data_IF_029381507564
#
_entry.id   IF_029381507564
#
_cell.length_a   1.000
_cell.length_b   1.000
_cell.length_c   1.000
_cell.angle_alpha   90.00
_cell.angle_beta   90.00
_cell.angle_gamma   90.00
#
_symmetry.space_group_name_H-M   'P 1'
#
loop_
_entity.id
_entity.type
_entity.pdbx_description
1 polymer ?
#
# COMPACT_ATOMS: atom_id res chain seq x y z
N UNK A 1 -14.05 3.59 -3.10
CA UNK A 1 -14.49 2.63 -2.16
C UNK A 1 -15.95 1.79 -1.40
N UNK A 2 -15.91 0.43 -1.46
CA UNK A 2 -16.83 -0.57 -1.10
C UNK A 2 -18.18 -0.35 -1.79
N UNK A 3 -17.83 -0.02 -3.07
CA UNK A 3 -18.60 -0.51 -4.35
C UNK A 3 -18.51 -1.31 -4.85
N UNK A 4 -17.19 -1.59 -5.07
CA UNK A 4 -16.93 -3.00 -5.95
C UNK A 4 -17.35 -4.60 -5.11
N UNK A 5 -18.46 -5.14 -5.76
CA UNK A 5 -18.74 -6.50 -4.76
C UNK A 5 -17.78 -7.33 -5.07
N UNK A 6 -17.25 -8.43 -4.42
CA UNK A 6 -16.06 -9.21 -4.08
C UNK A 6 -16.76 -10.05 -5.22
N UNK A 7 -17.69 -10.94 -5.56
CA UNK A 7 -18.10 -11.71 -5.92
C UNK A 7 -18.06 -11.54 -7.46
N UNK A 8 -18.42 -10.26 -7.85
CA UNK A 8 -18.14 -9.39 -9.54
C UNK A 8 -16.75 -9.31 -9.62
N UNK A 9 -15.69 -8.59 -9.09
CA UNK A 9 -14.48 -8.58 -8.79
C UNK A 9 -13.92 -9.84 -9.18
N UNK A 10 -14.27 -11.09 -8.10
CA UNK A 10 -13.90 -12.32 -8.30
C UNK A 10 -13.55 -12.98 -9.80
N UNK A 11 -14.93 -12.81 -10.20
CA UNK A 11 -15.75 -13.58 -11.54
C UNK A 11 -14.77 -12.74 -12.56
N UNK A 12 -14.74 -11.55 -12.71
CA UNK A 12 -14.06 -10.59 -13.33
C UNK A 12 -12.52 -11.24 -13.84
N UNK A 13 -12.24 -11.30 -12.20
CA UNK A 13 -10.45 -11.78 -12.41
C UNK A 13 -10.59 -13.44 -13.23
N UNK A 14 -11.16 -13.99 -12.97
CA UNK A 14 -11.07 -15.40 -13.71
C UNK A 14 -11.62 -15.19 -15.18
N UNK A 15 -12.55 -14.18 -15.83
CA UNK A 15 -12.75 -14.04 -16.86
C UNK A 15 -11.04 -13.59 -17.66
N UNK A 16 -10.73 -12.98 -16.83
CA UNK A 16 -9.55 -11.65 -17.32
C UNK A 16 -8.01 -12.95 -17.14
N UNK A 17 -8.47 -14.17 -17.26
CA UNK A 17 -7.45 -15.01 -16.94
C UNK A 17 -6.23 -14.97 -15.89
N UNK A 18 -6.55 -14.16 -15.12
CA UNK A 18 -5.80 -13.68 -13.57
C UNK A 18 -5.56 -14.89 -12.75
N UNK A 19 -4.04 -14.93 -12.75
CA UNK A 19 -3.73 -15.76 -11.59
C UNK A 19 -4.21 -15.72 -9.93
N UNK A 20 -4.14 -14.31 -9.78
CA UNK A 20 -4.55 -13.76 -8.46
C UNK A 20 -5.30 -12.54 -8.63
N UNK A 21 -5.78 -12.29 -7.20
CA UNK A 21 -6.32 -10.73 -6.88
C UNK A 21 -5.70 -10.13 -5.50
N UNK A 22 -5.84 -8.99 -5.28
CA UNK A 22 -5.70 -8.46 -4.16
C UNK A 22 -7.15 -7.51 -3.80
N UNK A 23 -7.44 -7.76 -2.29
CA UNK A 23 -7.65 -6.96 -1.36
C UNK A 23 -6.80 -6.15 -0.52
N UNK A 24 -7.38 -5.12 -0.55
CA UNK A 24 -6.82 -3.56 -0.04
C UNK A 24 -7.39 -3.08 0.71
N UNK A 25 -8.41 -3.56 1.50
CA UNK A 25 -9.29 -2.33 2.61
C UNK A 25 -9.01 -1.18 2.80
N UNK A 26 -9.35 0.26 3.02
CA UNK A 26 -8.69 1.61 3.89
C UNK A 26 -9.04 1.23 4.99
N UNK A 27 -7.58 0.78 5.95
CA UNK A 27 -7.15 0.42 7.05
C UNK A 27 -7.75 -0.48 8.41
N UNK A 28 -8.06 -1.52 7.08
CA UNK A 28 -8.91 -2.72 7.64
C UNK A 28 -9.10 -3.86 6.89
N UNK A 29 -9.51 -5.23 7.48
CA UNK A 29 -9.39 -6.55 6.76
C UNK A 29 -10.74 -7.13 6.92
N UNK A 30 -11.97 -6.15 6.65
CA UNK A 30 -13.61 -6.30 6.67
C UNK A 30 -13.84 -7.39 5.61
N UNK A 31 -12.84 -7.41 4.47
CA UNK A 31 -13.80 -7.89 3.39
C UNK A 31 -13.05 -9.16 2.96
N UNK A 32 -11.93 -9.54 3.84
CA UNK A 32 -11.15 -10.73 4.31
C UNK A 32 -11.79 -12.15 3.92
N UNK A 33 -12.11 -12.42 4.81
CA UNK A 33 -12.87 -13.93 4.76
C UNK A 33 -13.64 -14.04 3.57
N UNK A 34 -15.01 -13.18 3.24
CA UNK A 34 -15.49 -13.09 1.97
C UNK A 34 -14.67 -13.10 0.70
N UNK A 35 -13.76 -12.52 0.54
CA UNK A 35 -12.68 -12.22 -0.68
C UNK A 35 -12.03 -13.70 -0.24
N UNK A 36 -11.24 -14.10 0.49
CA UNK A 36 -10.92 -15.31 0.83
C UNK A 36 -11.60 -16.19 0.12
N UNK A 37 -12.15 -16.94 0.90
CA UNK A 37 -13.64 -17.80 0.48
C UNK A 37 -13.93 -17.68 -1.49
N UNK A 38 -14.18 -16.98 -1.20
CA UNK A 38 -14.89 -16.65 -3.09
C UNK A 38 -13.60 -16.99 -3.85
N UNK A 39 -12.10 -16.44 -3.50
CA UNK A 39 -11.17 -16.49 -4.93
C UNK A 39 -10.71 -17.72 -4.41
N UNK A 40 -10.53 -18.39 -3.63
CA UNK A 40 -9.83 -19.78 -3.63
C UNK A 40 -10.78 -20.85 -4.39
N UNK A 41 -12.65 -20.32 -3.88
CA UNK A 41 -13.24 -21.21 -4.66
C UNK A 41 -13.29 -21.29 -6.39
N UNK A 42 -13.04 -19.57 -6.68
CA UNK A 42 -13.21 -20.00 -8.04
C UNK A 42 -11.78 -20.17 -8.88
N UNK A 43 -10.58 -20.52 -8.19
CA UNK A 43 -9.36 -20.96 -8.04
C UNK A 43 -8.26 -19.93 -8.70
N UNK A 44 -8.43 -18.44 -8.13
CA UNK A 44 -7.51 -17.38 -8.21
C UNK A 44 -6.94 -17.48 -6.75
N UNK A 45 -5.69 -17.22 -6.95
CA UNK A 45 -4.57 -16.97 -5.49
C UNK A 45 -5.41 -15.24 -4.56
N UNK A 46 -5.43 -15.64 -3.58
CA UNK A 46 -5.67 -14.21 -2.99
C UNK A 46 -4.90 -14.00 -2.16
N UNK A 47 -4.85 -12.60 -2.58
CA UNK A 47 -3.44 -11.94 -1.81
C UNK A 47 -4.19 -10.80 -1.05
N UNK A 48 -3.59 -10.79 0.22
CA UNK A 48 -4.02 -9.94 1.50
C UNK A 48 -3.58 -9.03 1.49
N UNK A 49 -4.02 -7.62 1.83
CA UNK A 49 -3.20 -6.30 2.37
C UNK A 49 -4.19 -5.44 3.32
N UNK A 50 -3.58 -4.53 3.61
CA UNK A 50 -4.99 -3.59 3.46
C UNK A 50 -3.54 -1.77 3.19
N UNK A 51 -4.85 -0.54 2.63
CA UNK A 51 -4.43 0.74 2.36
C UNK A 51 -3.72 1.31 3.36
N UNK A 52 -3.08 1.37 4.45
CA UNK A 52 -2.44 2.21 5.60
C UNK A 52 -2.62 3.63 5.72
N UNK A 53 -2.88 4.47 6.52
CA UNK A 53 -2.68 6.30 6.86
C UNK A 53 -1.75 5.63 7.47
N UNK A 54 -0.24 6.41 7.23
CA UNK A 54 0.88 7.07 7.92
C UNK A 54 1.17 8.25 8.74
N UNK A 55 0.83 8.19 9.96
CA UNK A 55 1.24 9.11 10.28
C UNK A 55 1.92 10.58 10.43
N UNK A 56 1.94 11.21 9.98
CA UNK A 56 2.79 12.50 9.69
C UNK A 56 3.45 12.94 11.25
N UNK A 57 4.37 12.71 11.48
CA UNK A 57 4.91 13.52 13.10
C UNK A 57 4.87 14.97 12.93
N UNK A 58 5.02 16.03 11.71
CA UNK A 58 5.17 16.88 12.00
C UNK A 58 3.90 17.78 11.80
N UNK A 59 3.10 17.57 10.55
CA UNK A 59 1.95 17.93 10.49
C UNK A 59 0.81 16.68 10.46
N UNK A 60 0.01 16.20 11.39
CA UNK A 60 -0.54 15.61 11.74
C UNK A 60 -1.99 15.46 10.72
N UNK A 61 -2.57 16.45 10.30
CA UNK A 61 -3.61 16.90 9.35
C UNK A 61 -3.23 16.03 7.58
N UNK A 62 -1.80 16.02 7.92
CA UNK A 62 -1.35 15.17 6.67
C UNK A 62 -0.56 14.08 6.47
N UNK A 63 -1.12 12.94 6.80
CA UNK A 63 -0.60 12.19 6.99
C UNK A 63 -0.29 11.45 5.38
N UNK A 64 0.25 10.74 5.12
CA UNK A 64 0.87 9.82 4.02
C UNK A 64 0.04 8.30 3.79
N UNK A 65 -0.05 7.39 2.65
CA UNK A 65 -0.08 6.54 2.42
C UNK A 65 0.85 5.40 2.06
N UNK A 66 0.50 4.21 2.70
CA UNK A 66 1.19 3.13 2.53
C UNK A 66 -0.11 1.94 2.18
N UNK A 67 0.56 0.89 1.09
CA UNK A 67 -0.35 -0.20 1.01
C UNK A 67 0.76 -1.63 0.96
N UNK A 68 0.15 -2.24 2.79
CA UNK A 68 1.01 -3.43 2.62
C UNK A 68 0.71 -4.37 2.35
N UNK A 69 0.85 -5.54 2.02
CA UNK A 69 0.57 -6.78 1.31
C UNK A 69 1.02 -8.16 2.38
N UNK A 70 0.20 -8.68 2.49
CA UNK A 70 0.62 -10.23 3.29
C UNK A 70 1.44 -11.05 2.10
N UNK A 71 2.63 -11.77 2.69
CA UNK A 71 3.30 -12.19 1.64
C UNK A 71 3.57 -13.67 2.52
N UNK A 72 3.07 -13.63 3.85
CA UNK A 72 3.14 -14.77 4.64
C UNK A 72 2.54 -14.86 5.70
N UNK A 73 2.28 -15.80 6.46
CA UNK A 73 1.47 -15.72 7.82
C UNK A 73 2.00 -14.85 8.94
N UNK A 74 3.56 -14.88 8.67
CA UNK A 74 3.60 -13.93 9.89
C UNK A 74 3.33 -12.63 9.43
N UNK A 75 3.58 -12.40 8.09
CA UNK A 75 3.43 -11.11 7.96
C UNK A 75 1.84 -10.78 7.92
N UNK A 76 0.89 -11.39 7.27
CA UNK A 76 -0.41 -11.32 8.07
C UNK A 76 -1.03 -10.99 9.59
N UNK A 77 -0.14 -11.91 10.54
CA UNK A 77 -0.22 -11.38 12.13
C UNK A 77 0.22 -10.17 11.95
N UNK A 78 1.59 -9.89 12.17
CA UNK A 78 1.75 -8.77 11.90
C UNK A 78 1.09 -7.13 11.30
N UNK A 79 0.60 -7.34 10.30
CA UNK A 79 -0.77 -6.60 9.18
C UNK A 79 -1.94 -6.38 10.56
N UNK A 80 -2.15 -7.56 11.06
CA UNK A 80 -3.27 -7.69 11.96
C UNK A 80 -3.04 -6.66 13.93
N UNK A 81 -1.96 -6.60 13.95
CA UNK A 81 -1.51 -5.91 14.79
C UNK A 81 -1.17 -4.38 14.59
N UNK A 82 -0.96 -3.74 13.65
CA UNK A 82 -0.69 -2.96 13.18
C UNK A 82 -1.54 -2.60 13.11
N UNK A 83 -3.00 -2.47 11.82
CA UNK A 83 -4.21 -2.01 12.00
C UNK A 83 -4.85 -1.89 13.49
N UNK A 84 -4.96 -2.89 14.50
CA UNK A 84 -5.74 -3.36 15.71
C UNK A 84 -4.79 -2.18 16.18
N UNK A 85 -3.36 -1.74 16.80
CA UNK A 85 -2.59 -0.76 17.37
C UNK A 85 -3.36 0.33 16.89
N UNK A 86 -3.19 1.00 15.37
CA UNK A 86 -3.65 2.03 14.73
C UNK A 86 -5.13 2.04 15.27
N UNK A 87 -6.24 1.35 15.19
CA UNK A 87 -7.49 2.14 15.56
C UNK A 87 -7.79 2.21 17.30
N UNK A 88 -6.70 1.38 18.07
CA UNK A 88 -7.15 1.33 19.26
C UNK A 88 -5.98 2.65 20.24
N UNK A 89 -5.28 3.05 19.36
CA UNK A 89 -4.47 4.05 20.37
C UNK A 89 -3.59 5.21 19.60
N UNK A 90 -4.11 4.94 17.60
CA UNK A 90 -3.34 5.92 17.03
C UNK A 90 -4.27 6.64 15.88
N UNK A 91 -5.60 6.34 16.81
CA UNK A 91 -6.96 7.57 15.95
C UNK A 91 -6.25 8.85 15.94
N UNK A 92 -7.08 9.47 14.34
CA UNK A 92 -6.65 11.23 13.60
C UNK A 92 -8.01 11.38 13.40
N UNK A 93 -8.85 12.78 13.49
CA UNK A 93 -9.98 12.58 12.60
C UNK A 93 -10.27 11.41 11.96
N UNK A 94 -11.04 10.63 12.71
CA UNK A 94 -11.71 9.33 12.10
C UNK A 94 -10.85 8.09 11.34
N UNK A 95 -9.35 8.96 11.04
CA UNK A 95 -8.45 7.72 10.30
C UNK A 95 -7.53 6.84 11.77
N UNK A 96 -7.52 5.78 11.48
CA UNK A 96 -6.58 4.92 12.15
C UNK A 96 -5.02 4.76 11.13
N UNK A 97 -4.00 5.52 11.96
CA UNK A 97 -2.81 5.84 11.36
C UNK A 97 -1.64 4.73 11.58
N UNK A 98 -0.78 4.53 11.23
CA UNK A 98 0.33 3.31 11.19
C UNK A 98 1.22 4.56 12.12
N UNK A 99 2.11 4.28 13.21
CA UNK A 99 3.28 4.63 12.97
C UNK A 99 4.50 4.45 12.68
N UNK A 100 5.11 4.96 12.13
CA UNK A 100 6.15 4.14 11.02
C UNK A 100 7.68 3.63 11.92
N UNK A 101 7.69 4.65 13.71
CA UNK A 101 8.36 3.39 14.90
C UNK A 101 7.73 2.41 15.26
N UNK A 102 6.71 2.18 14.97
CA UNK A 102 6.33 0.82 15.18
C UNK A 102 7.01 -0.54 14.11
N UNK A 103 6.96 -0.06 13.03
CA UNK A 103 7.78 -1.04 11.53
C UNK A 103 8.91 -1.12 12.14
N UNK A 104 9.80 0.07 13.00
CA UNK A 104 10.78 -0.15 13.73
C UNK A 104 11.41 -1.25 14.51
N UNK A 105 10.32 -1.46 15.42
CA UNK A 105 9.90 -1.66 16.54
C UNK A 105 9.89 -3.60 16.64
N UNK A 106 8.93 -3.84 15.57
CA UNK A 106 8.26 -4.96 15.29
C UNK A 106 9.04 -5.90 14.30
N UNK A 107 9.27 -4.90 13.49
CA UNK A 107 9.92 -5.63 12.44
C UNK A 107 8.88 -5.64 11.20
N UNK A 108 9.27 -6.00 9.79
CA UNK A 108 8.39 -6.39 8.53
C UNK A 108 8.41 -7.28 7.93
N UNK A 109 8.67 -8.73 8.83
CA UNK A 109 8.89 -9.93 7.82
C UNK A 109 7.67 -10.28 7.37
N UNK A 110 7.54 -10.47 6.50
CA UNK A 110 6.35 -11.26 5.90
C UNK A 110 5.23 -10.50 5.19
N UNK A 111 5.72 -8.92 5.28
CA UNK A 111 5.32 -7.75 4.35
C UNK A 111 6.25 -7.55 3.50
N UNK A 112 4.84 -6.84 2.34
CA UNK A 112 5.59 -6.42 1.18
C UNK A 112 4.88 -4.77 1.32
N UNK A 113 5.63 -3.73 1.14
CA UNK A 113 5.34 -2.68 1.26
C UNK A 113 5.50 -1.79 -0.52
N UNK A 114 4.28 -1.52 -0.59
CA UNK A 114 3.83 -0.21 -2.17
C UNK A 114 3.57 1.45 -1.49
N UNK A 115 4.56 1.73 -2.21
CA UNK A 115 4.92 3.61 -1.68
C UNK A 115 3.83 4.51 -1.99
N UNK A 116 2.46 3.88 -1.76
CA UNK A 116 0.65 4.50 -2.15
C UNK A 116 0.99 5.96 -3.33
N UNK A 117 1.67 5.88 -4.32
CA UNK A 117 1.68 6.59 -5.25
C UNK A 117 1.84 7.88 -4.94
N UNK A 118 0.48 8.84 -5.58
CA UNK A 118 0.44 9.65 -5.56
C UNK A 118 0.37 10.63 -3.56
N UNK A 119 -0.63 9.43 -2.80
CA UNK A 119 -0.68 9.39 -1.97
C UNK A 119 -0.25 9.32 -0.99
N UNK A 120 1.46 8.65 -1.35
CA UNK A 120 2.13 8.27 -0.29
C UNK A 120 3.41 9.45 -0.37
N UNK A 121 3.84 9.74 0.78
CA UNK A 121 5.37 10.30 1.12
C UNK A 121 6.31 10.52 0.07
N UNK A 122 6.25 9.44 -1.14
CA UNK A 122 7.85 9.70 -1.78
C UNK A 122 6.77 10.48 -3.38
N UNK A 123 5.02 10.13 -3.47
CA UNK A 123 4.76 11.08 -4.66
C UNK A 123 4.19 12.40 -4.29
N UNK A 124 3.68 12.28 -2.81
CA UNK A 124 3.49 14.23 -2.43
C UNK A 124 4.82 14.87 -2.49
N UNK A 125 6.09 14.40 -1.94
CA UNK A 125 7.13 14.74 -2.65
C UNK A 125 7.59 15.64 -3.84
N UNK A 126 7.66 14.47 -4.76
CA UNK A 126 7.59 14.53 -6.12
C UNK A 126 6.71 15.15 -6.81
N UNK A 127 5.44 15.28 -6.58
CA UNK A 127 4.33 16.58 -6.61
C UNK A 127 4.73 17.67 -6.13
N UNK A 128 5.09 17.88 -5.08
CA UNK A 128 5.71 19.46 -4.60
C UNK A 128 7.28 19.61 -5.23
N UNK A 129 7.53 18.85 -5.95
CA UNK A 129 8.92 19.59 -6.76
C UNK A 129 10.27 19.39 -5.84
N UNK A 130 9.63 18.69 -4.67
CA UNK A 130 10.89 17.94 -3.29
C UNK A 130 11.82 16.68 -3.98
N UNK A 131 12.40 17.08 -5.08
CA UNK A 131 13.22 15.21 -5.17
C UNK A 131 14.05 14.96 -3.87
N UNK A 132 14.73 15.58 -3.04
CA UNK A 132 15.28 15.16 -2.17
C UNK A 132 14.60 14.62 -0.96
N UNK A 133 13.70 15.16 -0.49
CA UNK A 133 12.45 14.91 0.32
C UNK A 133 11.98 13.44 -0.24
N UNK A 134 11.70 13.30 -1.68
CA UNK A 134 11.07 11.72 -2.44
C UNK A 134 12.57 10.90 -1.93
N UNK A 135 13.18 11.05 -2.17
CA UNK A 135 15.03 9.96 -2.21
C UNK A 135 15.07 9.68 -0.19
N UNK A 136 14.87 10.85 0.07
CA UNK A 136 15.01 10.60 1.70
C UNK A 136 14.27 9.48 2.03
N UNK A 137 12.65 9.94 1.83
CA UNK A 137 11.42 8.58 2.11
C UNK A 137 11.57 7.44 1.24
N UNK A 138 12.26 6.90 -0.05
CA UNK A 138 12.31 5.92 -0.26
C UNK A 138 13.04 4.93 0.35
N UNK A 139 14.59 5.70 0.34
CA UNK A 139 15.79 5.31 1.31
C UNK A 139 15.11 4.42 2.66
N UNK A 140 14.49 5.05 3.56
CA UNK A 140 13.59 5.15 4.72
C UNK A 140 12.63 4.00 4.70
N UNK A 141 11.90 4.03 3.44
CA UNK A 141 10.87 2.44 3.39
C UNK A 141 11.84 1.41 2.89
N UNK A 142 12.60 1.81 1.74
CA UNK A 142 13.58 0.43 1.32
C UNK A 142 14.67 -0.13 2.34
N UNK A 143 14.80 0.23 3.65
CA UNK A 143 15.64 0.02 4.37
C UNK A 143 14.45 -0.29 6.03
N UNK A 144 13.41 -0.39 5.64
CA UNK A 144 12.33 -0.80 6.46
C UNK A 144 11.65 -2.25 5.74
N UNK A 145 11.79 -2.51 4.47
CA UNK A 145 11.45 -3.53 4.13
C UNK A 145 12.31 -4.51 3.03
N UNK A 146 13.64 -4.36 3.11
CA UNK A 146 14.72 -4.82 2.31
C UNK A 146 14.01 -5.51 1.31
N UNK A 147 14.25 -5.45 -0.02
CA UNK A 147 13.91 -6.25 -1.23
C UNK A 147 12.45 -6.30 -1.61
N UNK A 148 11.50 -5.60 -0.63
CA UNK A 148 10.26 -5.77 -0.55
C UNK A 148 9.18 -4.63 0.13
N UNK A 149 10.06 -3.21 -1.31
CA UNK A 149 9.25 -2.23 -1.16
C UNK A 149 9.47 -1.91 -2.94
N UNK A 150 8.50 -1.46 -3.05
CA UNK A 150 8.00 -1.04 -4.18
C UNK A 150 7.61 0.50 -4.64
N UNK A 151 8.01 0.90 -5.65
CA UNK A 151 7.60 2.35 -6.04
C UNK A 151 6.23 2.04 -7.04
N UNK A 152 5.26 2.61 -6.53
CA UNK A 152 4.16 2.41 -7.40
C UNK A 152 4.11 3.40 -8.73
N UNK A 153 3.19 2.96 -9.83
CA UNK A 153 3.26 3.63 -10.96
C UNK A 153 1.45 3.65 -11.21
N UNK A 154 0.99 5.02 -11.21
CA UNK A 154 -0.44 4.62 -11.21
C UNK A 154 -0.74 5.18 -12.41
N UNK A 155 -1.76 5.31 -13.46
CA UNK A 155 -2.10 5.28 -14.70
C UNK A 155 -3.79 5.67 -14.88
N UNK A 156 -4.18 6.60 -13.91
CA UNK A 156 -5.58 6.77 -13.79
C UNK A 156 -6.31 8.06 -15.06
N UNK A 157 -5.45 8.49 -15.51
CA UNK A 157 -5.92 9.98 -16.54
C UNK A 157 -6.28 11.14 -15.37
N UNK A 158 -6.24 11.08 -14.31
CA UNK A 158 -5.58 12.21 -13.25
C UNK A 158 -4.76 13.28 -13.42
N UNK A 159 -5.26 14.59 -13.14
CA UNK A 159 -3.89 15.69 -13.58
C UNK A 159 -2.59 15.70 -12.74
N UNK A 160 -1.75 16.01 -13.80
CA UNK A 160 -0.46 15.41 -12.88
C UNK A 160 0.08 13.66 -13.18
N UNK A 161 -0.59 12.97 -13.34
CA UNK A 161 -0.20 11.58 -13.77
C UNK A 161 1.22 11.13 -14.39
N UNK A 162 1.55 11.50 -15.29
CA UNK A 162 2.25 11.19 -16.01
C UNK A 162 4.06 11.89 -15.69
N UNK A 163 3.58 12.86 -15.19
CA UNK A 163 4.55 13.47 -14.40
C UNK A 163 5.15 13.03 -12.98
N UNK A 164 4.04 12.85 -12.43
CA UNK A 164 4.84 12.02 -11.10
C UNK A 164 5.36 10.66 -12.09
N UNK A 165 4.33 9.32 -13.17
CA UNK A 165 4.91 8.70 -13.09
C UNK A 165 6.54 8.34 -13.84
N UNK A 166 7.00 9.89 -14.72
CA UNK A 166 7.82 9.88 -14.81
C UNK A 166 8.65 10.30 -13.97
N UNK A 167 8.66 10.94 -12.77
CA UNK A 167 9.52 11.23 -12.22
C UNK A 167 9.85 9.99 -11.18
N UNK A 168 9.07 9.13 -11.12
CA UNK A 168 8.67 8.02 -9.98
C UNK A 168 9.60 7.05 -10.78
N UNK A 169 10.04 6.61 -11.68
CA UNK A 169 10.71 5.59 -12.77
C UNK A 169 11.83 6.63 -12.53
N UNK A 170 12.17 7.74 -12.51
CA UNK A 170 13.67 8.01 -12.50
C UNK A 170 14.34 8.20 -10.77
N UNK A 171 13.20 7.86 -10.44
CA UNK A 171 13.83 8.05 -8.70
C UNK A 171 14.03 6.55 -8.86
N UNK A 172 13.22 5.41 -9.23
CA UNK A 172 13.40 4.17 -8.74
C UNK A 172 14.64 3.59 -9.82
N UNK A 173 14.98 4.18 -11.06
CA UNK A 173 16.29 3.69 -11.56
C UNK A 173 17.34 4.54 -10.88
N UNK A 174 17.58 5.83 -10.53
CA UNK A 174 18.42 6.11 -9.56
C UNK A 174 19.01 5.05 -7.87
N UNK A 175 18.12 4.85 -7.94
CA UNK A 175 17.75 4.05 -6.10
C UNK A 175 17.86 2.41 -6.52
N UNK A 176 17.66 2.50 -7.91
CA UNK A 176 17.84 0.91 -8.07
C UNK A 176 16.21 -0.08 -6.95
N UNK A 177 15.59 0.55 -6.97
CA UNK A 177 14.05 0.08 -6.73
C UNK A 177 13.09 -0.15 -7.64
N UNK A 178 12.49 -1.35 -7.70
CA UNK A 178 11.79 -2.18 -8.21
C UNK A 178 10.64 -1.12 -8.08
N UNK A 179 9.96 -1.24 -9.75
CA UNK A 179 8.06 -0.11 -9.92
C UNK A 179 7.08 -1.36 -9.69
N UNK A 180 6.37 -1.23 -9.66
CA UNK A 180 4.82 -2.15 -9.69
C UNK A 180 4.06 -0.84 -10.60
N UNK A 181 3.14 -1.59 -11.94
CA UNK A 181 2.39 -1.06 -12.01
C UNK A 181 0.94 -0.97 -11.06
N UNK A 182 -0.03 -0.43 -10.75
CA UNK A 182 -1.42 -0.67 -9.80
C UNK A 182 -2.22 0.48 -10.61
N UNK A 183 -3.64 0.12 -10.02
CA UNK A 183 -4.84 0.98 -10.44
C UNK A 183 -5.50 1.58 -9.08
N UNK A 184 -5.81 2.84 -9.13
CA UNK A 184 -6.32 3.53 -8.05
C UNK A 184 -8.12 2.97 -8.04
N UNK A 185 -8.26 2.51 -6.76
CA UNK A 185 -9.86 1.89 -6.71
C UNK A 185 -10.41 2.95 -5.99
#
# INVERSE_FOLDING_TARGET
>A
DGIVRIDEAVTRAVADGMPALALTDAGNLFGLVKFYKSARGAGIKPLIGADCWVQNPVERDKPSRILLLAASRTGYLRLCELLSRAWLSNQHRARAEIDRQWLKEGGTEGLIALSGAALGDVGIALLSDNRAAAEKSAKEWATLFPGRYYLELQRAGLPQTETLVARTVELAGDLGLPVVATHPV
#
